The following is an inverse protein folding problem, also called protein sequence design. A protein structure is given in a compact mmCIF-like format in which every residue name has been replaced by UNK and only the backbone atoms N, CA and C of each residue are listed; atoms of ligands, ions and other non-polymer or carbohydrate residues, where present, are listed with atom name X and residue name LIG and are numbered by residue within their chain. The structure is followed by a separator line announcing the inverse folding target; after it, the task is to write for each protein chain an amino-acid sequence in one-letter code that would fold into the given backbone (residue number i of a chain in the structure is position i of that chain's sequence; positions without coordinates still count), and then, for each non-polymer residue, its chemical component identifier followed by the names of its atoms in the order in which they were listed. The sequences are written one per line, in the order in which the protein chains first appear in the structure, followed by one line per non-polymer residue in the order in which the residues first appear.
data_IF_490935706740
#
_entry.id   IF_490935706740
#
_cell.length_a   1.000
_cell.length_b   1.000
_cell.length_c   1.000
_cell.angle_alpha   90.00
_cell.angle_beta   90.00
_cell.angle_gamma   90.00
#
_symmetry.space_group_name_H-M   'P 1'
#
loop_
_entity.id
_entity.type
_entity.pdbx_description
1 polymer ?
#
# COMPACT_ATOMS: atom_id res chain seq x y z
N UNK A 1 -8.98 11.47 -9.89
CA UNK A 1 -9.84 12.08 -10.48
C UNK A 1 -11.46 12.13 -9.89
N UNK A 2 -12.37 12.81 -10.07
CA UNK A 2 -13.53 12.87 -9.46
C UNK A 2 -14.41 13.37 -10.54
N UNK A 3 -15.81 12.95 -10.46
CA UNK A 3 -16.94 13.42 -11.55
C UNK A 3 -18.27 13.05 -10.25
N UNK A 4 -19.30 14.16 -11.01
CA UNK A 4 -20.46 14.55 -10.43
C UNK A 4 -21.37 13.50 -11.12
N UNK A 5 -21.30 13.49 -12.16
CA UNK A 5 -22.29 12.55 -13.13
C UNK A 5 -21.76 11.37 -14.01
N UNK A 6 -22.36 11.10 -14.94
CA UNK A 6 -21.90 10.19 -15.89
C UNK A 6 -21.52 10.61 -16.66
N UNK A 7 -21.90 11.88 -17.25
CA UNK A 7 -21.72 12.78 -18.48
C UNK A 7 -20.51 13.34 -18.43
N UNK A 8 -20.31 13.98 -16.81
CA UNK A 8 -18.65 14.84 -16.66
C UNK A 8 -17.71 13.30 -16.52
N UNK A 9 -18.01 12.06 -15.90
CA UNK A 9 -17.33 11.22 -15.94
C UNK A 9 -16.53 10.80 -17.61
N UNK A 10 -17.49 11.06 -18.51
CA UNK A 10 -17.01 10.12 -19.98
C UNK A 10 -16.19 11.72 -20.28
N UNK A 11 -16.85 13.05 -20.13
CA UNK A 11 -15.78 13.71 -20.82
C UNK A 11 -14.27 13.91 -20.11
N UNK A 12 -14.39 13.68 -18.90
CA UNK A 12 -13.22 14.05 -18.42
C UNK A 12 -12.21 12.37 -18.81
N UNK A 13 -12.55 11.37 -18.63
CA UNK A 13 -12.14 10.14 -19.36
C UNK A 13 -11.63 10.76 -20.83
N UNK A 14 -12.42 10.94 -21.64
CA UNK A 14 -11.76 11.28 -23.14
C UNK A 14 -10.76 12.98 -22.85
N UNK A 15 -10.36 13.31 -22.44
CA UNK A 15 -10.35 14.98 -22.11
C UNK A 15 -8.61 13.98 -21.73
N UNK A 16 -8.99 13.02 -20.49
CA UNK A 16 -7.59 12.40 -19.93
C UNK A 16 -6.88 11.54 -20.82
N UNK A 17 -7.73 11.06 -21.34
CA UNK A 17 -7.32 10.33 -22.39
C UNK A 17 -6.64 10.89 -23.64
N UNK A 18 -7.25 11.60 -24.30
CA UNK A 18 -6.63 12.75 -25.19
C UNK A 18 -4.69 13.30 -24.70
N UNK A 19 -5.00 13.28 -23.12
CA UNK A 19 -4.36 14.13 -22.79
C UNK A 19 -3.17 13.38 -23.08
N UNK A 20 -3.31 11.96 -22.32
CA UNK A 20 -1.84 11.00 -22.42
C UNK A 20 -1.48 10.68 -23.76
N UNK A 21 -2.01 10.69 -24.17
CA UNK A 21 -1.87 10.49 -26.09
C UNK A 21 -1.18 11.49 -27.10
N UNK A 22 -1.63 12.37 -27.14
CA UNK A 22 -0.72 13.70 -27.08
C UNK A 22 0.16 14.52 -26.77
N UNK A 23 0.17 14.25 -25.22
CA UNK A 23 1.59 15.33 -24.63
C UNK A 23 2.11 14.07 -23.80
N UNK A 24 1.29 13.68 -23.06
CA UNK A 24 2.19 13.05 -21.47
C UNK A 24 1.11 12.44 -20.04
N UNK A 25 1.42 11.24 -19.96
CA UNK A 25 0.50 10.76 -18.58
C UNK A 25 1.01 11.81 -17.56
N UNK A 26 2.12 12.51 -17.57
CA UNK A 26 2.65 13.34 -16.49
C UNK A 26 1.60 14.49 -16.55
N UNK A 27 1.44 15.17 -17.51
CA UNK A 27 0.85 16.80 -18.04
C UNK A 27 -0.68 16.25 -17.47
N UNK A 28 -1.32 14.89 -17.82
CA UNK A 28 -2.39 14.39 -17.87
C UNK A 28 -3.14 14.71 -16.14
N UNK A 29 -1.76 14.05 -15.24
CA UNK A 29 -1.66 13.85 -13.66
C UNK A 29 -1.67 15.53 -13.58
N UNK A 30 -1.29 16.10 -13.64
CA UNK A 30 -0.64 17.80 -13.43
C UNK A 30 -2.00 18.59 -13.22
N UNK A 31 -2.70 18.27 -14.72
CA UNK A 31 -4.25 18.74 -15.02
C UNK A 31 -5.38 18.59 -14.38
N UNK A 32 -5.82 17.14 -14.41
CA UNK A 32 -6.93 16.22 -13.84
C UNK A 32 -6.78 15.38 -12.76
N UNK A 33 -5.29 15.35 -11.50
CA UNK A 33 -5.60 14.48 -10.35
C UNK A 33 -5.62 15.52 -9.45
N UNK A 34 -6.89 14.89 -8.26
CA UNK A 34 -6.83 15.79 -7.52
C UNK A 34 -6.07 15.26 -5.80
N UNK A 35 -4.78 14.56 -6.32
CA UNK A 35 -3.98 13.40 -5.53
C UNK A 35 -2.48 14.99 -5.04
N UNK A 36 -2.46 15.04 -4.15
CA UNK A 36 -0.96 15.35 -3.48
C UNK A 36 0.21 15.53 -4.09
N UNK A 37 0.29 14.39 -5.05
CA UNK A 37 0.94 14.30 -6.53
C UNK A 37 1.14 14.71 -7.94
N UNK A 38 -0.15 15.25 -7.85
CA UNK A 38 -0.21 15.99 -9.31
C UNK A 38 0.55 16.55 -9.45
N UNK A 39 1.21 17.66 -8.51
CA UNK A 39 2.61 18.61 -8.77
C UNK A 39 3.77 18.02 -9.44
N UNK A 40 3.57 16.73 -8.93
CA UNK A 40 5.02 15.51 -9.74
C UNK A 40 4.75 14.61 -10.52
N UNK A 41 3.69 15.11 -11.73
CA UNK A 41 3.17 14.20 -12.79
C UNK A 41 2.43 12.93 -11.95
N UNK A 42 1.96 12.76 -10.85
CA UNK A 42 1.23 12.26 -10.55
C UNK A 42 2.47 10.94 -10.12
N UNK A 43 3.66 11.17 -10.09
CA UNK A 43 4.71 10.16 -9.47
C UNK A 43 4.68 9.55 -8.39
N UNK A 44 4.01 8.66 -7.56
CA UNK A 44 4.10 7.64 -6.19
C UNK A 44 5.39 7.06 -5.96
N UNK A 45 6.58 7.00 -6.64
CA UNK A 45 7.73 6.62 -6.85
C UNK A 45 7.81 4.63 -6.52
N UNK A 46 8.03 4.23 -6.05
CA UNK A 46 8.39 2.87 -6.18
C UNK A 46 7.53 2.19 -4.44
N UNK A 47 6.77 1.09 -5.45
CA UNK A 47 5.23 0.77 -4.27
C UNK A 47 5.27 -0.70 -4.36
N UNK A 48 5.22 -1.26 -3.01
CA UNK A 48 5.31 -2.51 -3.38
C UNK A 48 3.98 -3.57 -3.39
N UNK A 49 3.81 -4.29 -4.10
CA UNK A 49 2.86 -5.27 -5.12
C UNK A 49 1.58 -5.20 -3.40
N UNK A 50 2.30 -5.52 -2.14
CA UNK A 50 1.42 -6.48 -0.96
C UNK A 50 0.65 -4.64 -0.57
N UNK A 51 1.11 -4.02 -0.72
CA UNK A 51 0.53 -2.59 -0.36
C UNK A 51 -1.04 -1.90 -1.22
N UNK A 52 -0.97 -2.61 -2.31
CA UNK A 52 -1.80 -2.42 -2.94
C UNK A 52 -2.93 -3.73 -2.72
N UNK A 53 -4.33 -2.57 -3.24
CA UNK A 53 -5.83 -3.67 -3.06
C UNK A 53 -5.61 -3.82 -4.01
N UNK A 54 -6.57 -5.43 -3.58
CA UNK A 54 -6.85 -6.41 -4.93
C UNK A 54 -7.42 -6.17 -6.25
N UNK A 55 -8.51 -4.87 -5.98
CA UNK A 55 -8.55 -4.30 -7.45
C UNK A 55 -7.74 -3.78 -8.47
N UNK A 56 -6.69 -3.31 -8.11
CA UNK A 56 -5.41 -2.13 -8.39
C UNK A 56 -4.74 -3.40 -9.12
N UNK A 57 -4.49 -4.40 -7.90
CA UNK A 57 -3.41 -5.50 -8.48
C UNK A 57 -4.09 -6.42 -9.50
N UNK A 58 -5.24 -6.60 -9.47
CA UNK A 58 -5.83 -7.49 -10.97
C UNK A 58 -5.96 -6.21 -11.78
N UNK A 59 -5.87 -4.85 -11.90
CA UNK A 59 -5.81 -4.17 -13.39
C UNK A 59 -4.67 -4.29 -13.53
N UNK A 60 -3.47 -4.15 -12.83
CA UNK A 60 -2.08 -3.98 -13.31
C UNK A 60 -1.05 -5.12 -13.37
N UNK A 61 -2.05 -6.19 -13.18
CA UNK A 61 -1.92 -7.48 -14.28
C UNK A 61 -1.87 -7.82 -15.32
N UNK A 62 -3.06 -6.65 -16.14
CA UNK A 62 -3.50 -6.79 -17.27
C UNK A 62 -2.47 -5.79 -18.17
N UNK A 63 -1.63 -4.98 -17.56
CA UNK A 63 -0.86 -4.24 -18.65
C UNK A 63 0.88 -4.15 -18.29
N UNK A 64 1.49 -3.99 -19.51
CA UNK A 64 2.83 -4.21 -19.10
C UNK A 64 4.00 -2.49 -18.51
N UNK A 65 4.50 -2.88 -17.86
CA UNK A 65 5.67 -1.31 -17.89
C UNK A 65 6.03 -0.27 -19.06
N UNK A 66 5.75 0.62 -18.83
CA UNK A 66 4.71 2.06 -19.91
C UNK A 66 3.59 2.21 -20.39
N UNK A 67 2.84 0.94 -19.80
CA UNK A 67 1.40 1.08 -20.26
C UNK A 67 0.53 1.92 -19.04
N UNK A 68 -0.61 2.18 -19.21
CA UNK A 68 -1.80 2.27 -18.14
C UNK A 68 -2.70 1.63 -18.26
N UNK A 69 -3.63 2.00 -16.65
CA UNK A 69 -4.55 1.54 -16.50
C UNK A 69 -6.05 1.81 -17.34
N UNK A 70 -6.78 1.47 -17.68
CA UNK A 70 -8.34 1.98 -17.68
C UNK A 70 -9.00 2.85 -16.55
N UNK A 71 -10.01 3.42 -16.54
CA UNK A 71 -10.21 4.14 -14.71
C UNK A 71 -10.36 2.82 -14.29
N UNK A 72 -9.95 2.95 -13.01
CA UNK A 72 -10.18 2.04 -12.00
C UNK A 72 -11.72 3.06 -11.31
N UNK A 73 -12.80 2.91 -10.76
CA UNK A 73 -13.44 3.34 -9.91
C UNK A 73 -12.86 2.89 -8.14
N UNK A 74 -13.15 4.20 -7.47
CA UNK A 74 -12.93 3.99 -6.12
C UNK A 74 -13.94 4.89 -4.94
N UNK A 75 -15.26 4.08 -5.53
CA UNK A 75 -16.57 4.89 -4.65
C UNK A 75 -16.56 5.92 -5.39
N UNK A 76 -16.42 7.15 -5.34
CA UNK A 76 -16.80 8.50 -5.70
C UNK A 76 -15.71 8.89 -6.44
N UNK A 77 -14.31 8.40 -6.29
CA UNK A 77 -13.06 8.79 -7.00
C UNK A 77 -13.10 7.33 -8.12
N UNK A 78 -12.12 8.30 -8.78
CA UNK A 78 -11.44 7.77 -9.79
C UNK A 78 -9.92 7.62 -10.46
N UNK A 79 -9.45 6.52 -10.48
CA UNK A 79 -7.78 6.58 -10.84
C UNK A 79 -7.49 5.71 -11.85
N UNK A 80 -6.04 6.44 -12.44
CA UNK A 80 -6.20 5.12 -13.56
C UNK A 80 -4.47 5.71 -12.98
N UNK A 81 -3.85 4.85 -13.40
CA UNK A 81 -2.06 3.92 -12.99
C UNK A 81 -1.64 3.84 -14.14
N UNK A 82 -0.12 4.53 -14.44
CA UNK A 82 0.68 3.75 -15.32
C UNK A 82 1.73 3.33 -14.54
N UNK A 83 2.50 2.30 -15.50
CA UNK A 83 3.60 0.79 -14.88
C UNK A 83 4.25 2.02 -15.55
N UNK A 84 5.50 2.33 -14.93
CA UNK A 84 6.79 3.18 -15.28
C UNK A 84 7.85 1.74 -15.59
N UNK A 85 8.08 0.74 -14.51
CA UNK A 85 8.94 -0.11 -14.43
C UNK A 85 8.38 -1.17 -13.17
N UNK A 86 8.41 -2.77 -13.86
CA UNK A 86 8.27 -3.74 -12.80
C UNK A 86 9.04 -4.54 -12.53
N UNK A 87 9.74 -4.70 -11.32
CA UNK A 87 10.72 -5.23 -10.63
C UNK A 87 10.30 -6.28 -10.14
N UNK A 88 10.67 -7.41 -10.09
CA UNK A 88 10.69 -8.93 -9.84
C UNK A 88 11.79 -8.60 -8.73
N UNK A 89 11.33 -8.05 -7.13
CA UNK A 89 12.17 -8.24 -6.24
C UNK A 89 12.15 -9.52 -5.83
N UNK A 90 13.23 -10.28 -5.93
CA UNK A 90 13.51 -11.97 -5.14
C UNK A 90 13.83 -11.27 -3.90
N UNK A 91 12.99 -10.97 -2.67
CA UNK A 91 13.14 -11.20 -1.45
C UNK A 91 14.17 -12.67 -1.37
N UNK A 92 15.18 -12.61 -1.51
CA UNK A 92 15.95 -13.23 -0.67
C UNK A 92 15.58 -13.30 0.65
N UNK A 93 14.61 -13.41 1.20
CA UNK A 93 14.72 -13.63 2.56
C UNK A 93 15.97 -14.60 3.12
N UNK A 94 16.74 -13.53 3.94
CA UNK A 94 18.07 -13.96 4.32
C UNK A 94 17.50 -14.91 5.41
N UNK A 95 17.40 -16.27 5.22
CA UNK A 95 16.84 -17.36 6.58
C UNK A 95 17.35 -16.63 7.92
N UNK A 96 18.96 -16.20 7.85
CA UNK A 96 19.47 -16.01 9.38
C UNK A 96 18.86 -14.84 9.76
N UNK A 97 18.26 -13.66 8.85
CA UNK A 97 17.68 -12.61 9.52
C UNK A 97 15.92 -12.70 9.46
N UNK A 98 15.53 -13.79 9.28
CA UNK A 98 14.19 -14.52 9.20
C UNK A 98 14.27 -15.18 10.79
N UNK A 99 15.08 -16.15 10.90
CA UNK A 99 15.49 -16.58 11.48
C UNK A 99 15.98 -16.30 13.50
N UNK A 100 16.69 -14.96 13.41
CA UNK A 100 16.98 -13.97 14.24
C UNK A 100 15.84 -13.31 14.49
N UNK A 101 14.77 -12.75 14.00
CA UNK A 101 13.43 -12.33 14.20
C UNK A 101 12.56 -12.87 14.92
N UNK A 102 12.49 -14.10 14.52
CA UNK A 102 11.73 -15.25 15.52
C UNK A 102 12.29 -15.74 16.46
N UNK A 103 13.67 -15.95 16.78
CA UNK A 103 14.06 -16.42 18.08
C UNK A 103 14.11 -14.53 18.86
N UNK A 104 14.11 -13.58 18.66
CA UNK A 104 13.48 -12.43 19.49
C UNK A 104 12.03 -12.41 20.03
N UNK A 105 11.82 -12.55 18.82
CA UNK A 105 9.86 -12.70 18.83
C UNK A 105 9.51 -14.09 20.33
N UNK A 106 10.49 -14.70 20.06
CA UNK A 106 10.32 -16.39 21.42
C UNK A 106 10.95 -15.61 22.61
N UNK A 107 12.00 -14.91 22.73
CA UNK A 107 12.53 -14.84 23.61
C UNK A 107 11.40 -13.27 24.63
N UNK A 108 10.79 -12.83 23.81
CA UNK A 108 10.16 -11.48 24.27
C UNK A 108 8.95 -12.00 25.11
N UNK A 109 8.21 -13.19 24.01
CA UNK A 109 7.47 -14.08 24.58
C UNK A 109 7.81 -14.32 25.81
N UNK A 110 8.55 -15.29 26.06
CA UNK A 110 9.31 -16.11 27.61
C UNK A 110 9.46 -15.00 28.53
N UNK A 111 9.73 -13.73 28.37
CA UNK A 111 10.42 -12.71 29.25
C UNK A 111 8.65 -12.14 29.77
N UNK A 112 7.83 -12.52 28.75
CA UNK A 112 6.42 -11.70 29.35
C UNK A 112 6.12 -12.57 30.39
N UNK A 113 6.56 -14.15 30.05
CA UNK A 113 5.12 -15.24 30.75
C UNK A 113 5.99 -15.21 32.10
N UNK A 114 7.17 -15.16 32.05
CA UNK A 114 8.58 -15.19 33.22
C UNK A 114 7.65 -13.87 34.18
N UNK A 115 7.92 -13.15 33.54
CA UNK A 115 7.29 -11.74 34.32
C UNK A 115 5.93 -11.93 35.27
N UNK A 116 5.10 -12.33 34.29
CA UNK A 116 3.28 -12.55 34.82
C UNK A 116 3.72 -14.35 36.08
N UNK A 117 4.07 -14.45 36.07
CA UNK A 117 4.60 -15.82 36.66
C UNK A 117 5.17 -15.10 38.29
N UNK A 118 6.49 -14.64 37.68
CA UNK A 118 7.27 -14.09 38.70
C UNK A 118 6.14 -13.02 39.98
N UNK A 119 5.42 -12.19 39.28
CA UNK A 119 4.47 -11.10 39.60
C UNK A 119 3.67 -11.89 40.49
N UNK A 120 3.04 -13.24 39.81
CA UNK A 120 1.66 -13.79 40.80
C UNK A 120 2.04 -14.54 41.68
N UNK A 121 3.32 -14.90 41.42
CA UNK A 121 4.09 -15.76 42.59
C UNK A 121 4.34 -14.45 44.19
N UNK A 122 4.58 -13.17 43.38
CA UNK A 122 4.73 -12.25 44.47
C UNK A 122 3.64 -11.60 45.28
N UNK A 123 2.70 -11.64 44.50
CA UNK A 123 1.09 -11.33 44.83
C UNK A 123 0.91 -12.42 45.85
N UNK A 124 1.19 -13.83 45.75
CA UNK A 124 0.71 -14.66 46.73
C UNK A 124 0.86 -14.80 48.03
N UNK A 125 2.24 -14.40 48.22
CA UNK A 125 2.81 -14.10 49.26
C UNK A 125 3.04 -13.07 50.09
N UNK A 126 2.89 -12.13 49.17
CA UNK A 126 2.09 -10.81 49.86
C UNK A 126 0.81 -10.94 50.85
N UNK A 127 -0.18 -11.79 50.04
CA UNK A 127 -1.73 -12.21 50.72
C UNK A 127 -1.68 -12.60 51.76
N UNK A 128 -0.70 -14.02 51.68
CA UNK A 128 -0.13 -14.37 52.95
C UNK A 128 0.60 -13.80 54.28
N UNK A 129 0.74 -12.86 54.17
CA UNK A 129 1.30 -12.50 55.22
C UNK A 129 0.91 -11.08 55.97
N UNK A 130 -0.64 -10.78 55.31
CA UNK A 130 -1.72 -10.00 55.83
C UNK A 130 -2.37 -10.46 56.73
N UNK A 131 -2.04 -11.55 56.84
CA UNK A 131 -2.96 -12.78 57.67
C UNK A 131 -1.75 -12.73 59.39
#
# INVERSE_FOLDING_TARGET
FSAKNTKELALKKEQIKKTIENISFETAANKFSISDTANFGGNIGKVNENQLSQLVKDELKKINSGEYTKTISLGNNFMIIKINEKKLVSLKLDENELINKMVEIEKQRQYENFSLIYYNKIKLNSQINEL
#
